data_IF_038657404409
#
_entry.id   IF_038657404409
#
_cell.length_a   1.000
_cell.length_b   1.000
_cell.length_c   1.000
_cell.angle_alpha   90.00
_cell.angle_beta   90.00
_cell.angle_gamma   90.00
#
_symmetry.space_group_name_H-M   'P 1'
#
loop_
_entity.id
_entity.type
_entity.pdbx_description
1 polymer ?
#
# COMPACT_ATOMS: atom_id res chain seq x y z
N UNK A 1 14.36 27.30 1.50
CA UNK A 1 12.45 27.54 1.64
C UNK A 1 12.24 26.46 2.32
N UNK A 2 11.90 26.61 3.64
CA UNK A 2 11.27 26.09 4.58
C UNK A 2 10.29 25.69 4.44
N UNK A 3 10.00 24.82 3.81
CA UNK A 3 8.01 24.06 3.08
C UNK A 3 8.95 22.76 2.71
N UNK A 4 9.59 21.96 2.79
CA UNK A 4 9.63 20.26 2.22
C UNK A 4 9.56 19.37 3.38
N UNK A 5 9.37 19.83 4.59
CA UNK A 5 9.69 18.60 5.33
C UNK A 5 7.59 18.45 6.33
N UNK A 6 7.47 17.47 5.43
CA UNK A 6 5.86 16.67 5.32
C UNK A 6 6.14 16.27 6.56
N UNK A 7 5.98 16.60 7.93
CA UNK A 7 5.44 15.74 9.05
C UNK A 7 4.30 14.96 9.09
N UNK A 8 4.62 13.71 8.95
CA UNK A 8 3.46 12.59 8.79
C UNK A 8 2.63 12.63 10.16
N UNK A 9 2.50 12.87 11.38
CA UNK A 9 2.61 12.20 12.32
C UNK A 9 1.48 13.14 13.52
N UNK A 10 1.02 12.26 15.00
CA UNK A 10 0.03 12.51 15.36
C UNK A 10 -0.34 13.77 16.47
N UNK A 11 0.95 14.44 16.56
CA UNK A 11 1.29 15.79 17.70
C UNK A 11 0.35 16.67 17.17
N UNK A 12 -0.34 17.20 18.24
CA UNK A 12 -1.39 18.22 18.11
C UNK A 12 -1.10 19.88 17.50
N UNK A 13 0.90 20.04 17.32
CA UNK A 13 0.80 21.29 17.47
C UNK A 13 2.39 21.33 15.75
N UNK A 14 1.66 19.79 14.94
CA UNK A 14 2.20 20.23 13.37
C UNK A 14 1.82 21.21 13.07
N UNK A 15 2.93 22.02 12.57
CA UNK A 15 2.93 23.94 11.95
C UNK A 15 2.66 23.51 10.30
N UNK A 16 2.18 22.43 9.96
CA UNK A 16 2.15 22.51 8.61
C UNK A 16 0.37 22.32 8.21
N UNK A 17 -0.15 23.29 7.51
CA UNK A 17 -1.44 23.35 7.04
C UNK A 17 -2.37 22.26 6.49
N UNK A 18 -1.20 21.22 6.10
CA UNK A 18 -1.33 20.40 5.06
C UNK A 18 -1.43 18.76 5.44
N UNK A 19 -0.99 18.66 7.12
CA UNK A 19 -1.15 17.25 7.10
C UNK A 19 -2.51 16.39 6.99
N UNK A 20 -2.14 15.83 5.56
CA UNK A 20 -3.26 15.01 5.18
C UNK A 20 -4.16 13.66 5.35
N UNK A 21 -5.10 13.18 5.95
CA UNK A 21 -5.14 11.99 6.42
C UNK A 21 -5.93 11.21 5.37
N UNK A 22 -5.10 9.93 5.02
CA UNK A 22 -5.92 9.03 3.62
C UNK A 22 -5.92 8.02 5.09
N UNK A 23 -7.62 7.28 4.77
CA UNK A 23 -7.78 6.22 5.02
C UNK A 23 -7.98 5.02 3.84
N UNK A 24 -7.41 4.05 4.30
CA UNK A 24 -8.46 2.93 3.41
C UNK A 24 -9.58 2.62 3.39
N UNK A 25 -10.42 2.77 2.31
CA UNK A 25 -11.84 3.15 2.33
C UNK A 25 -12.65 2.24 1.08
N UNK A 26 -13.45 0.95 1.56
CA UNK A 26 -13.84 0.72 0.41
C UNK A 26 -15.62 1.06 0.20
N UNK A 27 -15.48 1.29 -0.61
CA UNK A 27 -16.42 2.28 -1.33
C UNK A 27 -18.08 1.19 -2.31
N UNK A 28 -18.88 1.54 -1.58
CA UNK A 28 -20.44 0.58 -2.76
C UNK A 28 -21.07 1.88 -3.88
N UNK A 29 -21.00 1.22 -5.07
CA UNK A 29 -21.35 2.09 -5.65
C UNK A 29 -22.58 1.28 -6.02
N UNK A 30 -24.25 1.72 -5.64
CA UNK A 30 -25.07 1.22 -4.99
C UNK A 30 -26.16 1.26 -6.80
N UNK A 31 -25.86 2.19 -7.37
CA UNK A 31 -26.67 2.25 -8.60
C UNK A 31 -25.72 2.92 -9.74
N UNK A 32 -25.27 2.46 -10.68
CA UNK A 32 -24.60 2.34 -11.76
C UNK A 32 -25.29 2.65 -12.98
N UNK A 33 -26.23 4.29 -12.74
CA UNK A 33 -26.80 4.42 -13.78
C UNK A 33 -26.83 4.42 -15.41
N UNK A 34 -26.29 3.62 -16.12
CA UNK A 34 -25.47 3.31 -16.81
C UNK A 34 -25.85 4.65 -17.94
N UNK A 35 -25.22 5.86 -17.72
CA UNK A 35 -24.96 6.65 -18.10
C UNK A 35 -26.19 7.46 -18.43
N UNK A 36 -27.20 7.27 -17.60
CA UNK A 36 -28.48 8.02 -17.43
C UNK A 36 -28.42 9.31 -17.22
N UNK A 37 -28.57 10.35 -18.01
CA UNK A 37 -28.93 12.05 -17.84
C UNK A 37 -29.56 12.68 -17.54
N UNK A 38 -30.08 14.12 -17.27
CA UNK A 38 -31.27 14.61 -17.13
C UNK A 38 -31.09 14.96 -18.21
N UNK A 39 -32.52 15.87 -18.40
CA UNK A 39 -32.91 16.30 -19.38
C UNK A 39 -32.28 17.76 -20.31
N UNK A 40 -30.91 17.71 -19.11
CA UNK A 40 -29.90 19.14 -19.77
C UNK A 40 -28.64 18.25 -20.16
N UNK A 41 -28.38 16.63 -20.68
CA UNK A 41 -27.37 15.62 -21.09
C UNK A 41 -26.47 16.03 -19.76
N UNK A 42 -26.63 15.97 -18.24
CA UNK A 42 -25.51 16.18 -17.33
C UNK A 42 -25.84 14.58 -17.18
N UNK A 43 -25.08 13.97 -16.84
CA UNK A 43 -24.56 12.54 -16.06
C UNK A 43 -25.81 12.62 -14.64
N UNK A 44 -26.69 11.55 -14.31
CA UNK A 44 -27.43 11.47 -13.29
C UNK A 44 -25.92 10.77 -12.01
N UNK A 45 -25.82 11.05 -11.22
CA UNK A 45 -24.60 10.70 -10.10
C UNK A 45 -25.23 10.66 -8.74
N UNK A 46 -24.92 8.90 -8.17
CA UNK A 46 -25.57 8.70 -6.91
C UNK A 46 -23.96 9.01 -6.08
N UNK A 47 -24.62 9.24 -4.84
CA UNK A 47 -23.15 9.27 -3.72
C UNK A 47 -22.95 7.88 -3.42
N UNK A 48 -21.54 7.46 -3.51
CA UNK A 48 -21.02 6.10 -3.25
C UNK A 48 -21.21 6.44 -1.77
N UNK A 49 -21.56 4.54 -1.39
CA UNK A 49 -21.69 4.61 0.30
C UNK A 49 -20.69 3.71 0.39
N UNK A 50 -20.26 4.57 1.73
CA UNK A 50 -19.00 4.25 2.58
C UNK A 50 -18.89 2.74 3.10
N UNK A 51 -18.46 1.74 2.93
CA UNK A 51 -19.03 0.28 3.89
C UNK A 51 -18.11 0.12 4.72
N UNK A 52 -16.88 1.14 4.58
CA UNK A 52 -16.21 0.79 5.78
C UNK A 52 -15.20 1.74 5.82
N UNK A 53 -14.34 2.36 6.59
CA UNK A 53 -13.18 3.17 6.59
C UNK A 53 -11.90 2.81 7.53
N UNK A 54 -10.74 2.24 7.46
CA UNK A 54 -10.11 1.94 8.19
C UNK A 54 -9.12 3.11 9.18
N UNK A 55 -8.66 3.01 10.21
CA UNK A 55 -7.85 3.88 11.04
C UNK A 55 -6.87 4.35 10.08
N UNK A 56 -6.54 5.26 9.48
CA UNK A 56 -5.29 5.71 9.15
C UNK A 56 -4.20 5.85 10.02
N UNK A 57 -3.91 5.65 11.12
CA UNK A 57 -2.98 5.56 11.98
C UNK A 57 -1.82 4.48 12.10
N UNK A 58 -2.83 3.34 11.57
CA UNK A 58 -2.73 1.87 11.61
C UNK A 58 -2.94 1.10 10.33
N UNK A 59 -3.76 1.75 9.01
CA UNK A 59 -3.72 1.02 8.27
C UNK A 59 -3.92 1.98 6.99
N UNK A 60 -2.76 3.54 7.30
CA UNK A 60 -2.23 4.24 6.30
C UNK A 60 -1.21 3.24 5.30
N UNK A 61 -1.81 3.11 3.63
CA UNK A 61 -1.50 2.48 2.62
C UNK A 61 -1.39 3.54 1.37
N UNK A 62 -0.17 3.10 0.69
CA UNK A 62 -0.24 4.05 -0.69
C UNK A 62 0.37 2.93 -1.53
N UNK A 63 0.33 3.09 -2.98
CA UNK A 63 1.13 2.43 -4.09
C UNK A 63 -0.16 0.76 -4.06
N UNK A 64 -1.30 0.31 -3.71
CA UNK A 64 -2.19 -0.50 -2.86
C UNK A 64 -1.74 -2.05 -4.51
N UNK A 65 -1.77 -2.96 -4.11
CA UNK A 65 -1.45 -4.09 -4.90
C UNK A 65 -2.35 -5.41 -4.44
N UNK A 66 -2.62 -6.04 -5.27
CA UNK A 66 -3.80 -7.65 -4.89
C UNK A 66 -2.91 -8.63 -5.47
N UNK A 67 -3.21 -9.77 -5.04
CA UNK A 67 -3.15 -10.87 -6.24
C UNK A 67 -4.02 -10.65 -7.27
N UNK A 68 -3.07 -10.62 -8.51
CA UNK A 68 -3.36 -10.17 -9.63
C UNK A 68 -4.38 -11.07 -10.54
N UNK A 69 -4.43 -12.22 -9.83
CA UNK A 69 -5.40 -13.20 -9.98
C UNK A 69 -7.16 -12.68 -9.66
N UNK A 70 -7.06 -11.78 -8.89
CA UNK A 70 -8.22 -11.24 -8.13
C UNK A 70 -8.49 -9.79 -8.74
N UNK A 71 -8.04 -9.62 -9.97
CA UNK A 71 -8.39 -8.03 -10.23
C UNK A 71 -9.37 -8.27 -10.94
N UNK A 72 -10.61 -6.62 -10.84
CA UNK A 72 -12.27 -7.01 -11.02
C UNK A 72 -12.83 -8.36 -10.27
N UNK A 73 -12.37 -8.87 -9.54
CA UNK A 73 -12.98 -9.83 -8.66
C UNK A 73 -13.14 -9.12 -6.74
N UNK A 74 -14.31 -9.86 -6.51
CA UNK A 74 -13.91 -9.87 -4.77
C UNK A 74 -12.47 -10.80 -4.29
N UNK A 75 -11.67 -10.01 -3.86
CA UNK A 75 -10.60 -10.22 -3.18
C UNK A 75 -10.44 -9.83 -1.57
N UNK A 76 -9.76 -10.12 -0.56
CA UNK A 76 -9.61 -10.31 0.44
C UNK A 76 -8.72 -9.20 1.15
N UNK A 77 -6.98 -9.27 0.30
CA UNK A 77 -6.19 -9.11 0.66
C UNK A 77 -4.91 -8.02 -0.28
N UNK A 78 -4.88 -6.68 0.48
CA UNK A 78 -3.86 -5.60 0.00
C UNK A 78 -2.82 -5.57 0.47
N UNK A 79 -2.06 -5.19 -0.41
CA UNK A 79 -0.55 -4.96 0.09
C UNK A 79 0.20 -3.83 -0.76
N UNK A 80 0.72 -3.26 0.69
CA UNK A 80 1.24 -1.91 -0.01
C UNK A 80 2.33 -0.99 0.45
N UNK A 81 2.88 0.10 0.43
CA UNK A 81 4.03 0.83 1.28
C UNK A 81 3.08 1.56 2.71
N UNK A 82 3.83 1.43 3.58
CA UNK A 82 3.36 1.67 4.49
C UNK A 82 4.05 2.63 5.51
N UNK A 83 3.65 3.96 6.24
CA UNK A 83 4.55 4.69 7.23
C UNK A 83 4.03 4.51 8.40
N UNK A 84 4.82 3.77 9.37
CA UNK A 84 4.58 3.94 10.92
C UNK A 84 5.16 5.35 11.85
N UNK A 85 6.79 5.84 10.83
CA UNK A 85 7.33 6.89 11.73
C UNK A 85 7.01 8.13 10.71
N UNK A 86 6.54 9.36 11.31
CA UNK A 86 6.16 10.31 11.15
C UNK A 86 7.85 11.12 10.36
N UNK A 87 7.26 11.88 9.10
CA UNK A 87 8.52 12.24 8.49
C UNK A 87 8.93 11.10 7.49
N UNK A 88 8.96 10.50 7.53
CA UNK A 88 8.98 9.42 6.25
C UNK A 88 7.97 9.56 5.33
N UNK A 89 8.17 9.19 3.81
CA UNK A 89 7.83 8.86 2.41
C UNK A 89 7.43 7.12 2.91
N UNK A 90 7.65 6.47 3.59
CA UNK A 90 7.40 5.09 3.79
C UNK A 90 9.07 4.28 4.45
N UNK A 91 8.17 4.01 5.14
CA UNK A 91 9.62 3.05 5.94
C UNK A 91 9.22 1.36 6.35
N UNK A 92 8.00 1.09 5.74
CA UNK A 92 7.52 -0.37 6.00
C UNK A 92 6.57 -0.90 4.92
N UNK A 93 5.98 -1.88 4.86
CA UNK A 93 5.16 -2.48 4.19
C UNK A 93 3.94 -2.88 5.18
N UNK A 94 2.30 -2.97 4.47
CA UNK A 94 1.84 -3.10 5.30
C UNK A 94 0.14 -4.30 4.08
N UNK A 95 -0.02 -5.41 5.09
CA UNK A 95 -1.00 -6.29 4.43
C UNK A 95 -2.28 -6.21 5.15
N UNK A 96 -3.60 -5.70 4.67
CA UNK A 96 -4.55 -5.55 5.17
C UNK A 96 -5.93 -6.45 4.50
N UNK A 97 -6.06 -7.16 5.54
CA UNK A 97 -7.26 -8.04 5.66
C UNK A 97 -8.39 -7.04 5.40
N UNK A 98 -8.94 -6.94 4.07
CA UNK A 98 -10.32 -6.12 4.18
C UNK A 98 -11.91 -7.25 4.46
N UNK A 99 -11.75 -8.05 4.85
CA UNK A 99 -13.03 -8.78 5.22
C UNK A 99 -12.95 -8.52 7.12
N UNK A 100 -11.79 -8.98 7.55
CA UNK A 100 -11.70 -9.06 8.92
C UNK A 100 -11.14 -7.57 9.31
N UNK A 101 -10.66 -6.70 8.51
CA UNK A 101 -10.36 -5.23 8.61
C UNK A 101 -9.40 -4.90 10.01
N UNK A 102 -8.29 -6.26 9.50
CA UNK A 102 -6.57 -6.21 10.23
C UNK A 102 -6.15 -5.87 9.35
N UNK A 103 -4.56 -5.89 9.72
CA UNK A 103 -3.36 -6.02 9.16
C UNK A 103 -1.95 -6.19 9.72
N UNK A 104 -1.14 -6.43 8.76
CA UNK A 104 0.06 -7.08 9.42
C UNK A 104 1.29 -6.55 9.05
N UNK A 105 2.04 -6.05 9.53
CA UNK A 105 3.25 -4.45 9.16
C UNK A 105 4.12 -5.62 9.05
N UNK A 106 5.28 -5.42 8.01
CA UNK A 106 6.66 -5.36 7.67
C UNK A 106 7.04 -4.30 7.88
N UNK A 107 8.55 -4.13 8.41
CA UNK A 107 9.27 -3.23 8.34
C UNK A 107 10.91 -3.80 8.78
N UNK A 108 11.60 -3.21 7.91
CA UNK A 108 13.19 -3.56 7.77
C UNK A 108 13.61 -3.61 8.82
N UNK A 109 14.22 -4.27 9.13
CA UNK A 109 15.21 -4.51 10.31
C UNK A 109 16.03 -3.83 10.27
N UNK A 110 16.48 -2.62 9.72
CA UNK A 110 17.61 -1.52 9.40
C UNK A 110 16.56 -0.36 8.81
N UNK A 111 17.27 0.63 8.67
CA UNK A 111 17.01 2.06 8.13
C UNK A 111 16.64 1.84 6.79
N UNK A 112 16.30 0.95 6.42
CA UNK A 112 16.36 0.72 5.10
C UNK A 112 14.44 1.46 4.26
N UNK A 113 14.65 1.98 3.10
CA UNK A 113 13.23 2.19 2.72
C UNK A 113 12.75 1.63 1.56
N UNK A 114 11.51 0.74 1.76
CA UNK A 114 11.16 -0.06 0.94
C UNK A 114 10.35 0.56 -0.59
N UNK A 115 10.23 0.08 -1.51
CA UNK A 115 9.36 0.78 -2.56
C UNK A 115 8.21 -0.40 -3.06
N UNK A 116 7.47 0.00 -3.66
CA UNK A 116 5.79 -0.57 -4.27
C UNK A 116 6.08 -2.05 -3.71
N UNK A 117 5.55 -2.50 -2.94
CA UNK A 117 5.45 -4.32 -3.18
C UNK A 117 4.76 -4.80 -4.05
N UNK A 118 5.27 -5.86 -4.97
CA UNK A 118 4.64 -6.96 -5.88
C UNK A 118 4.83 -8.03 -5.49
N UNK A 119 3.45 -8.74 -5.31
CA UNK A 119 2.96 -9.61 -5.53
C UNK A 119 2.98 -10.61 -6.57
N UNK A 120 3.80 -11.88 -6.07
CA UNK A 120 3.45 -13.04 -6.49
C UNK A 120 3.73 -14.17 -6.23
N UNK A 121 2.74 -14.68 -6.63
CA UNK A 121 1.76 -16.15 -6.40
C UNK A 121 2.38 -17.18 -6.16
N UNK A 122 2.91 -18.06 -5.36
CA UNK A 122 3.12 -19.20 -5.59
C UNK A 122 2.86 -20.14 -6.66
N UNK A 123 3.30 -20.89 -7.43
CA UNK A 123 2.85 -21.30 -8.69
C UNK A 123 2.56 -22.77 -8.25
N UNK A 124 3.17 -23.91 -7.40
CA UNK A 124 2.41 -24.54 -6.16
C UNK A 124 1.88 -24.78 -5.25
N UNK A 125 0.98 -23.37 -5.23
CA UNK A 125 0.53 -23.59 -3.78
C UNK A 125 -0.85 -23.82 -3.51
N UNK A 126 -1.09 -23.93 -2.22
CA UNK A 126 -2.16 -24.17 -1.68
C UNK A 126 -3.68 -23.34 -2.75
N UNK A 127 -3.44 -22.58 -3.20
CA UNK A 127 -4.49 -21.58 -4.20
C UNK A 127 -5.58 -20.34 -2.88
N UNK A 128 -4.68 -20.74 -1.58
CA UNK A 128 -4.74 -19.18 -0.90
C UNK A 128 -4.88 -18.16 -1.40
N UNK A 129 -6.00 -17.07 -1.36
CA UNK A 129 -5.48 -15.42 -2.15
C UNK A 129 -3.68 -14.96 -2.05
N UNK A 130 -3.60 -15.29 -0.76
CA UNK A 130 -2.48 -14.68 -0.30
C UNK A 130 -1.35 -15.59 -0.10
N UNK A 131 -1.12 -16.65 -0.81
CA UNK A 131 -0.02 -17.93 -1.14
C UNK A 131 0.93 -17.72 -2.42
N UNK A 132 1.85 -16.43 -1.08
CA UNK A 132 3.20 -16.18 -2.14
C UNK A 132 3.78 -15.69 -1.83
N UNK A 133 4.85 -14.37 -2.34
CA UNK A 133 5.26 -13.55 -1.48
C UNK A 133 5.51 -12.31 -2.15
N UNK A 134 5.92 -11.19 -1.61
CA UNK A 134 6.38 -9.99 -1.94
C UNK A 134 7.64 -9.45 -2.40
N UNK A 135 7.66 -9.04 -3.48
CA UNK A 135 8.96 -8.13 -3.82
C UNK A 135 9.04 -7.17 -3.95
N UNK A 136 9.76 -6.54 -2.81
CA UNK A 136 10.18 -4.98 -2.78
C UNK A 136 11.92 -4.88 -2.90
N UNK A 137 11.63 -3.76 -3.60
CA UNK A 137 13.50 -2.93 -3.40
C UNK A 137 13.09 -1.74 -2.20
N UNK A 138 14.71 -2.24 -1.63
CA UNK A 138 14.40 -1.39 -0.09
C UNK A 138 15.97 -0.92 -0.32
N UNK A 139 15.94 0.38 -0.56
CA UNK A 139 17.15 1.34 -0.05
C UNK A 139 17.88 1.66 1.52
N UNK A 140 19.17 1.14 1.16
CA UNK A 140 20.14 1.37 2.32
C UNK A 140 20.25 2.69 2.31
N UNK A 141 20.08 4.06 2.32
CA UNK A 141 20.89 5.17 2.50
C UNK A 141 22.15 5.20 3.55
N UNK A 142 22.44 4.52 3.86
CA UNK A 142 23.16 4.60 4.92
C UNK A 142 24.75 3.84 4.19
N UNK A 143 24.52 2.65 3.57
CA UNK A 143 25.56 1.98 2.80
C UNK A 143 25.47 2.44 1.34
N UNK A 144 24.54 3.34 0.77
CA UNK A 144 24.15 3.87 -0.35
C UNK A 144 24.28 2.34 -1.40
N UNK A 145 23.24 1.87 -0.91
CA UNK A 145 22.87 0.46 -1.68
C UNK A 145 21.78 0.02 -1.67
N UNK A 146 20.85 -0.78 -2.28
CA UNK A 146 19.75 -1.54 -2.43
C UNK A 146 19.46 -2.87 -2.25
N UNK A 147 18.56 -3.53 -1.86
CA UNK A 147 18.35 -4.62 -1.76
C UNK A 147 17.37 -4.84 -2.37
N UNK A 148 16.86 -5.94 -3.34
CA UNK A 148 15.25 -7.05 -3.69
C UNK A 148 15.23 -7.63 -2.50
N UNK A 149 14.38 -7.42 -1.73
CA UNK A 149 13.82 -8.23 -0.70
C UNK A 149 12.38 -9.46 -0.81
N UNK A 150 12.72 -10.55 -0.12
CA UNK A 150 11.34 -11.21 -0.74
C UNK A 150 10.40 -11.48 0.64
N UNK A 151 9.54 -11.64 0.74
CA UNK A 151 8.79 -11.26 2.61
C UNK A 151 6.98 -12.59 1.97
N UNK A 152 6.98 -13.15 2.53
CA UNK A 152 6.61 -14.23 2.73
C UNK A 152 4.81 -13.26 2.73
N UNK A 153 3.85 -13.66 1.94
CA UNK A 153 2.65 -12.41 1.61
C UNK A 153 2.00 -12.59 3.01
N UNK A 154 1.69 -13.83 2.87
CA UNK A 154 0.71 -14.73 4.71
C UNK A 154 1.11 -13.71 5.53
N UNK A 155 1.93 -14.09 6.21
CA UNK A 155 3.05 -13.55 7.37
C UNK A 155 3.28 -12.46 7.81
N UNK A 156 4.14 -11.96 6.61
CA UNK A 156 4.54 -10.91 6.62
C UNK A 156 6.34 -10.72 7.07
N UNK A 157 6.52 -11.99 7.03
CA UNK A 157 8.10 -12.34 7.57
C UNK A 157 9.33 -12.32 5.82
N UNK A 158 9.99 -11.41 6.31
CA UNK A 158 11.18 -11.84 5.61
C UNK A 158 12.02 -13.21 5.03
N UNK A 159 11.48 -13.24 3.91
CA UNK A 159 12.29 -14.60 3.58
C UNK A 159 13.84 -14.54 3.36
N UNK A 160 14.44 -13.69 2.84
CA UNK A 160 15.58 -13.20 2.14
C UNK A 160 15.87 -12.03 1.78
N UNK A 161 17.23 -11.38 1.24
CA UNK A 161 17.45 -10.31 0.35
C UNK A 161 18.19 -10.79 -0.70
N UNK A 162 18.37 -9.83 -2.16
CA UNK A 162 19.67 -9.87 -3.66
C UNK A 162 20.47 -8.28 -2.64
N UNK A 163 21.41 -8.31 -2.67
CA UNK A 163 22.19 -6.89 -2.32
C UNK A 163 22.14 -6.35 -4.06
N UNK A 164 22.19 -5.60 -4.35
CA UNK A 164 22.51 -4.36 -5.65
C UNK A 164 23.91 -3.48 -5.01
N UNK A 165 24.61 -3.65 -5.58
CA UNK A 165 25.54 -2.64 -5.65
C UNK A 165 25.36 -1.23 -6.00
N UNK A 166 24.46 -0.83 -5.89
CA UNK A 166 23.97 0.43 -6.84
C UNK A 166 22.71 0.85 -5.33
N UNK A 167 22.58 2.33 -5.56
CA UNK A 167 21.45 3.12 -5.16
C UNK A 167 20.40 2.89 -6.12
N UNK A 168 19.02 2.39 -6.07
CA UNK A 168 17.77 1.98 -6.75
C UNK A 168 17.02 3.47 -5.84
N UNK A 169 16.89 4.52 -6.28
CA UNK A 169 15.92 5.07 -5.60
C UNK A 169 14.22 4.50 -5.42
N UNK A 170 13.62 5.52 -4.66
CA UNK A 170 11.86 5.39 -4.64
C UNK A 170 11.36 4.81 -6.10
N UNK A 171 11.16 3.60 -6.16
CA UNK A 171 10.06 3.16 -7.39
C UNK A 171 9.18 3.75 -7.20
N UNK A 172 8.40 3.92 -8.51
CA UNK A 172 6.74 3.71 -8.56
C UNK A 172 6.44 2.53 -8.83
N UNK A 173 5.45 2.92 -9.50
CA UNK A 173 4.68 1.36 -10.26
C UNK A 173 5.79 0.25 -10.62
N UNK A 174 5.93 -0.99 -10.50
CA UNK A 174 6.67 -2.20 -10.91
C UNK A 174 5.35 -3.33 -11.53
N UNK A 175 6.11 -4.16 -12.23
CA UNK A 175 5.06 -5.45 -12.53
C UNK A 175 6.17 -6.44 -12.37
N UNK A 176 5.78 -7.90 -12.09
CA UNK A 176 6.26 -9.24 -12.45
C UNK A 176 5.38 -9.64 -13.58
N UNK A 177 6.42 -10.76 -14.64
CA UNK A 177 5.71 -10.88 -15.70
C UNK A 177 6.25 -12.74 -15.96
#
# INVERSE_FOLDING_TARGET
VDNLRANVGPNANGSSYNDLTFNFTRYLLPNHGDGATFSNGSLITNPAINLFSLDYQKHNIELPRINSKYYGKTYQYAYGIHTEKPGYFTDSLIKIDTVAQTSLVWSPATNHLPSEPIFVANPTGSGAEDDGVLLTVAMDAERKRSSLIVINATTMVELGRAQMPIVMAYGFHGVFA
#
